data_IF_414042478109
#
_entry.id   IF_414042478109
#
_cell.length_a   1.000
_cell.length_b   1.000
_cell.length_c   1.000
_cell.angle_alpha   90.00
_cell.angle_beta   90.00
_cell.angle_gamma   90.00
#
_symmetry.space_group_name_H-M   'P 1'
#
loop_
_entity.id
_entity.type
_entity.pdbx_description
1 polymer ?
#
# COMPACT_ATOMS: atom_id res chain seq x y z
N UNK A 1 18.20 -5.64 -5.16
CA UNK A 1 16.87 -6.44 -5.42
C UNK A 1 14.97 -5.81 -5.18
N UNK A 2 15.08 -4.57 -6.34
CA UNK A 2 13.84 -4.10 -5.59
C UNK A 2 13.03 -3.91 -6.73
N UNK A 3 13.37 -4.69 -7.62
CA UNK A 3 12.47 -4.24 -9.52
C UNK A 3 11.55 -5.56 -9.33
N UNK A 4 12.41 -6.90 -8.29
CA UNK A 4 10.83 -7.92 -9.13
C UNK A 4 10.05 -7.77 -7.86
N UNK A 5 10.07 -7.26 -6.65
CA UNK A 5 8.91 -7.87 -6.25
C UNK A 5 7.51 -6.61 -6.36
N UNK A 6 7.69 -5.89 -6.94
CA UNK A 6 6.88 -4.83 -8.13
C UNK A 6 6.37 -5.57 -9.45
N UNK A 7 7.26 -6.05 -10.32
CA UNK A 7 6.79 -7.06 -11.10
C UNK A 7 5.68 -8.43 -10.93
N UNK A 8 6.19 -8.94 -9.44
CA UNK A 8 5.36 -10.12 -9.20
C UNK A 8 3.68 -9.68 -8.81
N UNK A 9 3.87 -8.28 -7.64
CA UNK A 9 2.35 -7.77 -7.55
C UNK A 9 1.88 -7.39 -9.05
N UNK A 10 2.27 -6.92 -9.94
CA UNK A 10 2.01 -6.66 -11.30
C UNK A 10 1.28 -7.95 -11.81
N UNK A 11 1.75 -8.93 -11.79
CA UNK A 11 1.74 -9.82 -12.78
C UNK A 11 0.66 -10.64 -11.94
N UNK A 12 0.58 -10.78 -10.45
CA UNK A 12 -0.77 -11.31 -10.20
C UNK A 12 -2.12 -11.06 -9.84
N UNK A 13 -2.26 -9.16 -10.16
CA UNK A 13 -3.55 -8.63 -10.26
C UNK A 13 -3.77 -8.57 -11.62
N UNK A 14 -3.13 -9.46 -12.88
CA UNK A 14 -3.54 -10.10 -14.00
C UNK A 14 -4.76 -11.27 -13.76
N UNK A 15 -5.77 -11.02 -13.81
CA UNK A 15 -7.34 -11.68 -13.78
C UNK A 15 -7.55 -12.95 -13.18
N UNK A 16 -6.56 -13.95 -12.99
CA UNK A 16 -6.28 -15.34 -12.51
C UNK A 16 -6.14 -15.75 -11.16
N UNK A 17 -5.77 -15.05 -10.51
CA UNK A 17 -5.08 -15.55 -9.24
C UNK A 17 -5.90 -14.59 -7.83
N UNK A 18 -6.80 -14.80 -7.62
CA UNK A 18 -7.56 -13.99 -6.29
C UNK A 18 -6.43 -14.52 -5.34
N UNK A 19 -6.51 -15.81 -5.09
CA UNK A 19 -5.69 -16.15 -4.04
C UNK A 19 -4.07 -16.04 -3.69
N UNK A 20 -3.49 -15.67 -4.73
CA UNK A 20 -2.31 -14.97 -4.83
C UNK A 20 -2.16 -13.41 -4.23
N UNK A 21 -3.26 -12.96 -4.62
CA UNK A 21 -3.16 -11.36 -3.92
C UNK A 21 -3.57 -11.76 -3.21
N UNK A 22 -4.94 -12.34 -2.46
CA UNK A 22 -4.94 -12.07 -0.83
C UNK A 22 -3.92 -12.58 0.08
N UNK A 23 -3.28 -13.42 -0.59
CA UNK A 23 -1.44 -13.81 0.23
C UNK A 23 -1.05 -12.36 0.54
N UNK A 24 -0.84 -12.01 -0.81
CA UNK A 24 -0.30 -10.28 -0.19
C UNK A 24 -0.64 -9.67 0.32
N UNK A 25 -2.14 -9.83 0.29
CA UNK A 25 -3.31 -8.43 0.65
C UNK A 25 -2.35 -8.76 2.29
N UNK A 26 -2.70 -10.10 2.70
CA UNK A 26 -2.39 -10.43 4.54
C UNK A 26 -0.95 -10.14 5.22
N UNK A 27 0.08 -10.97 3.88
CA UNK A 27 1.67 -9.96 4.65
C UNK A 27 1.85 -8.81 4.29
N UNK A 28 1.14 -7.64 3.31
CA UNK A 28 1.59 -6.70 3.86
C UNK A 28 1.00 -6.08 5.53
N UNK A 29 -0.07 -6.29 5.50
CA UNK A 29 -1.08 -6.09 6.36
C UNK A 29 -0.35 -6.45 7.92
N UNK A 30 0.41 -8.05 8.18
CA UNK A 30 0.82 -8.46 8.98
C UNK A 30 2.32 -7.51 9.13
N UNK A 31 3.03 -7.03 8.12
CA UNK A 31 4.12 -6.09 8.13
C UNK A 31 3.73 -4.94 8.83
N UNK A 32 2.65 -4.17 8.22
CA UNK A 32 2.06 -3.18 9.09
C UNK A 32 1.57 -3.13 10.34
N UNK A 33 1.04 -4.09 10.92
CA UNK A 33 0.55 -4.46 12.25
C UNK A 33 1.45 -4.97 13.10
N UNK A 34 2.69 -5.03 12.76
CA UNK A 34 4.12 -5.44 13.24
C UNK A 34 4.78 -4.46 13.74
N UNK A 35 4.78 -3.42 12.80
CA UNK A 35 5.61 -1.99 12.92
C UNK A 35 4.14 -0.86 13.42
N UNK A 36 2.93 -1.18 13.74
CA UNK A 36 2.19 -0.21 13.83
C UNK A 36 2.80 0.80 15.10
N UNK A 37 3.08 0.58 16.40
CA UNK A 37 3.76 1.66 16.92
C UNK A 37 4.77 2.44 16.37
N UNK A 38 5.43 1.97 15.51
CA UNK A 38 6.65 3.05 14.73
C UNK A 38 5.80 3.91 13.95
N UNK A 39 4.98 3.13 12.87
CA UNK A 39 4.14 4.04 12.24
C UNK A 39 2.83 5.12 13.02
N UNK A 40 2.64 4.91 13.91
CA UNK A 40 1.79 5.54 14.56
C UNK A 40 2.68 6.99 15.12
N UNK A 41 4.14 6.47 15.79
CA UNK A 41 5.11 7.72 16.10
C UNK A 41 5.43 8.84 15.06
N UNK A 42 5.22 7.78 13.74
CA UNK A 42 5.64 9.13 12.38
C UNK A 42 4.42 9.84 11.66
N UNK A 43 4.60 11.35 11.31
CA UNK A 43 3.71 12.67 10.97
C UNK A 43 3.51 11.80 9.09
N UNK A 44 4.81 11.53 8.67
CA UNK A 44 4.77 10.98 7.10
C UNK A 44 4.95 9.46 7.12
N UNK A 45 4.82 9.25 5.86
CA UNK A 45 4.71 7.90 5.52
C UNK A 45 6.56 7.23 5.70
N UNK A 46 7.10 6.39 6.21
CA UNK A 46 8.73 6.15 6.49
C UNK A 46 8.75 5.18 5.19
N UNK A 47 10.64 5.91 5.13
CA UNK A 47 10.70 5.13 3.53
C UNK A 47 10.82 3.87 3.35
N UNK A 48 11.19 3.30 4.46
CA UNK A 48 10.85 1.72 4.52
C UNK A 48 9.87 1.14 4.28
N UNK A 49 8.32 1.54 4.98
CA UNK A 49 7.49 1.49 5.03
C UNK A 49 6.39 1.80 3.96
N UNK A 50 7.08 2.90 2.51
CA UNK A 50 6.02 3.64 1.78
C UNK A 50 5.75 2.59 0.46
N UNK A 51 6.82 1.57 0.06
CA UNK A 51 6.79 0.50 -0.96
C UNK A 51 5.59 -0.30 -0.68
N UNK A 52 5.14 -1.07 0.54
CA UNK A 52 3.71 -1.66 1.27
C UNK A 52 2.62 -0.77 1.53
N UNK A 53 2.71 0.47 1.94
CA UNK A 53 1.51 0.94 2.13
C UNK A 53 1.08 1.79 0.81
N UNK A 54 1.87 2.57 -0.26
CA UNK A 54 1.90 2.25 -1.97
C UNK A 54 1.01 1.46 -2.23
N UNK A 55 1.46 0.13 -2.06
CA UNK A 55 0.84 -1.27 -2.54
C UNK A 55 0.04 -1.45 -2.30
N UNK A 56 -0.54 -1.34 -0.80
CA UNK A 56 -1.78 -1.87 0.12
C UNK A 56 -2.87 -0.54 -0.59
N UNK A 57 -2.46 0.75 -1.03
CA UNK A 57 -3.10 1.50 -1.22
C UNK A 57 -3.68 1.13 -2.71
N UNK A 58 -2.88 0.87 -4.01
CA UNK A 58 -3.47 0.30 -5.07
C UNK A 58 -3.98 -0.88 -4.97
N UNK A 59 -3.84 -1.83 -4.44
CA UNK A 59 -4.87 -2.89 -4.60
C UNK A 59 -5.99 -2.41 -4.32
N UNK A 60 -5.92 -1.95 -2.99
CA UNK A 60 -7.79 -1.37 -2.29
C UNK A 60 -7.96 -0.53 -3.41
N UNK A 61 -7.36 0.14 -4.06
CA UNK A 61 -8.48 1.29 -5.51
C UNK A 61 -8.94 0.24 -6.69
N UNK A 62 -8.12 -1.05 -6.44
CA UNK A 62 -9.04 -1.88 -7.62
C UNK A 62 -9.70 -2.87 -7.31
N UNK A 63 -9.26 -3.39 -5.90
CA UNK A 63 -10.32 -4.34 -4.92
C UNK A 63 -11.26 -3.67 -4.09
N UNK A 64 -12.07 -2.84 -4.64
CA UNK A 64 -13.10 -1.83 -3.36
C UNK A 64 -14.01 -2.58 -3.36
N UNK A 65 -14.45 -3.50 -3.63
CA UNK A 65 -15.10 -4.92 -2.87
C UNK A 65 -14.55 -5.86 -1.55
N UNK A 66 -13.56 -5.01 -1.13
CA UNK A 66 -12.90 -5.54 0.03
C UNK A 66 -13.50 -4.31 1.15
N UNK A 67 -13.96 -4.84 2.10
CA UNK A 67 -14.56 -3.48 2.81
C UNK A 67 -13.85 -3.44 3.88
N UNK A 68 -12.60 -4.03 4.28
CA UNK A 68 -11.53 -3.92 5.26
C UNK A 68 -10.76 -2.83 4.79
N UNK A 69 -10.20 -3.20 3.38
CA UNK A 69 -9.20 -2.25 2.69
C UNK A 69 -9.83 -1.14 2.72
N UNK A 70 -11.21 -1.06 2.43
CA UNK A 70 -11.70 0.61 2.34
C UNK A 70 -11.22 1.37 3.55
N UNK A 71 -11.33 0.61 4.63
CA UNK A 71 -11.75 1.13 6.28
C UNK A 71 -9.77 1.60 6.16
N UNK A 72 -9.19 0.62 5.68
CA UNK A 72 -7.31 0.80 5.90
C UNK A 72 -7.02 2.11 5.18
N UNK A 73 -7.50 2.42 3.65
CA UNK A 73 -7.23 3.30 3.45
C UNK A 73 -8.15 4.69 3.75
N UNK A 74 -8.66 4.72 4.04
CA UNK A 74 -9.68 5.85 5.34
C UNK A 74 -8.49 6.23 6.05
N UNK A 75 -7.76 5.51 6.47
CA UNK A 75 -6.97 5.18 7.90
C UNK A 75 -6.17 5.92 7.70
N UNK A 76 -4.90 5.55 6.29
CA UNK A 76 -3.80 6.16 5.54
C UNK A 76 -4.07 6.99 5.05
N UNK A 77 -5.54 7.90 4.61
CA UNK A 77 -5.58 8.92 3.75
C UNK A 77 -5.53 9.98 5.29
N UNK A 78 -6.22 9.54 6.17
CA UNK A 78 -6.48 10.22 7.45
C UNK A 78 -5.15 10.70 8.03
N UNK A 79 -4.22 9.90 7.91
CA UNK A 79 -2.87 9.88 8.35
C UNK A 79 -2.03 10.63 7.73
N UNK A 80 -1.55 10.27 6.24
CA UNK A 80 -0.68 10.69 5.59
C UNK A 80 -1.08 11.77 4.07
N UNK A 81 -2.83 11.86 4.56
CA UNK A 81 -3.63 13.04 3.66
C UNK A 81 -3.85 12.18 2.22
N UNK A 82 -5.07 13.21 1.24
CA UNK A 82 -5.97 12.22 0.37
C UNK A 82 -4.96 12.22 -0.87
N UNK A 83 -3.93 12.89 -1.02
CA UNK A 83 -2.68 12.59 -1.79
C UNK A 83 -1.65 12.07 -2.09
N UNK A 84 -1.37 11.70 -1.18
CA UNK A 84 -0.80 10.16 -1.12
C UNK A 84 -1.73 8.82 -1.31
N UNK A 85 -2.66 8.77 -1.17
CA UNK A 85 -3.49 7.80 -1.26
C UNK A 85 -3.87 7.94 -2.99
N UNK A 86 -3.96 8.84 -3.61
CA UNK A 86 -4.26 9.22 -4.94
C UNK A 86 -3.07 9.15 -5.82
N UNK A 87 -1.85 9.20 -5.76
CA UNK A 87 -0.78 8.78 -6.16
C UNK A 87 -0.38 7.48 -6.35
N UNK A 88 -0.45 6.94 -4.78
CA UNK A 88 -0.06 5.62 -4.48
C UNK A 88 -1.38 4.49 -5.68
N UNK A 89 -2.24 4.74 -5.81
CA UNK A 89 -3.41 4.20 -6.29
C UNK A 89 -3.45 4.37 -7.72
N UNK A 90 -2.63 5.71 -8.42
CA UNK A 90 -1.95 5.67 -10.06
C UNK A 90 -0.89 4.86 -10.05
N UNK A 91 -0.04 4.50 -9.20
CA UNK A 91 1.42 3.59 -9.53
C UNK A 91 2.03 4.98 -9.97
N UNK A 92 2.25 6.62 -9.71
CA UNK A 92 3.01 6.97 -9.78
C UNK A 92 4.46 6.70 -9.40
N UNK A 93 5.83 6.55 -9.85
CA UNK A 93 6.69 6.36 -9.62
C UNK A 93 7.36 7.79 -8.15
N UNK A 94 6.81 8.34 -8.32
CA UNK A 94 6.87 9.82 -7.11
C UNK A 94 5.55 9.85 -6.43
N UNK A 95 5.62 8.88 -5.49
CA UNK A 95 4.05 8.93 -4.48
C UNK A 95 4.61 9.63 -3.06
N UNK A 96 5.68 11.32 -3.29
CA UNK A 96 5.58 12.14 -2.26
C UNK A 96 6.77 11.66 -1.84
N UNK A 97 7.80 12.26 -2.34
CA UNK A 97 8.94 12.23 -1.59
C UNK A 97 8.92 13.98 -1.49
N UNK A 98 8.52 14.39 -0.70
CA UNK A 98 9.10 16.21 -0.59
C UNK A 98 10.55 15.85 -0.43
N UNK A 99 11.27 16.16 -1.69
CA UNK A 99 12.57 16.42 -1.95
C UNK A 99 12.96 17.50 -0.44
N UNK A 100 14.22 17.21 1.13
CA UNK A 100 14.44 17.94 1.63
C UNK A 100 16.50 18.01 1.68
#
# INVERSE_FOLDING_TARGET
MRIAHTVEVLNLIDENNMINLLKYIIYFCEVVDRHLPFLESQSDVPPDMKEIIASLCYIASRYGELPDLGKLLSQFSRKYGTEFITNAAKLKPDCGVKEQ
#
